data_IF_685723610094
#
_entry.id   IF_685723610094
#
_cell.length_a   1.000
_cell.length_b   1.000
_cell.length_c   1.000
_cell.angle_alpha   90.00
_cell.angle_beta   90.00
_cell.angle_gamma   90.00
#
_symmetry.space_group_name_H-M   'P 1'
#
loop_
_entity.id
_entity.type
_entity.pdbx_description
1 polymer ?
#
# COMPACT_ATOMS: atom_id res chain seq x y z
N UNK A 1 8.29 3.79 -24.78
CA UNK A 1 8.24 3.36 -23.10
C UNK A 1 7.56 2.49 -22.71
N UNK A 2 8.52 1.43 -22.08
CA UNK A 2 8.09 -0.19 -21.84
C UNK A 2 7.09 0.34 -20.55
N UNK A 3 6.01 0.12 -20.44
CA UNK A 3 5.26 -0.48 -19.54
C UNK A 3 5.55 -1.47 -18.90
N UNK A 4 6.13 -0.96 -17.50
CA UNK A 4 6.51 -2.20 -16.32
C UNK A 4 5.81 -3.35 -16.27
N UNK A 5 5.91 -4.19 -15.97
CA UNK A 5 5.18 -5.18 -15.61
C UNK A 5 4.09 -4.78 -14.30
N UNK A 6 2.95 -4.94 -14.70
CA UNK A 6 2.40 -4.57 -13.11
C UNK A 6 2.25 -5.33 -12.04
N UNK A 7 3.01 -5.03 -11.38
CA UNK A 7 3.58 -5.80 -9.70
C UNK A 7 2.03 -6.48 -8.99
N UNK A 8 1.82 -7.49 -8.95
CA UNK A 8 0.60 -7.95 -8.34
C UNK A 8 1.12 -8.64 -7.32
N UNK A 9 0.23 -7.31 -6.39
CA UNK A 9 0.37 -7.41 -4.65
C UNK A 9 -0.85 -8.35 -4.65
N UNK A 10 -0.43 -9.16 -3.57
CA UNK A 10 -1.26 -9.94 -2.98
C UNK A 10 -2.47 -9.44 -2.04
N UNK A 11 -3.55 -9.64 -1.71
CA UNK A 11 -4.33 -8.84 -0.72
C UNK A 11 -3.79 -8.54 1.01
N UNK A 12 -3.21 -9.80 1.10
CA UNK A 12 -2.06 -9.81 2.43
C UNK A 12 -0.98 -9.11 1.95
N UNK A 13 -0.23 -8.76 1.08
CA UNK A 13 0.82 -7.68 1.04
C UNK A 13 0.20 -6.35 1.61
N UNK A 14 -0.66 -6.04 1.03
CA UNK A 14 -1.43 -5.12 0.85
C UNK A 14 -1.99 -4.50 2.36
N UNK A 15 -2.56 -5.54 2.70
CA UNK A 15 -3.16 -5.28 4.21
C UNK A 15 -1.48 -5.17 5.34
N UNK A 16 -0.88 -5.69 5.48
CA UNK A 16 0.35 -5.60 5.83
C UNK A 16 0.97 -4.45 5.66
N UNK A 17 1.14 -4.18 4.60
CA UNK A 17 2.01 -2.05 4.02
C UNK A 17 0.55 -1.50 4.61
N UNK A 18 -0.37 -1.51 4.88
CA UNK A 18 -1.23 -0.45 5.14
C UNK A 18 -1.44 -0.80 6.92
N UNK A 19 -0.95 -2.15 7.36
CA UNK A 19 -1.01 -2.14 9.09
C UNK A 19 0.00 -1.41 9.44
N UNK A 20 1.24 -1.16 8.89
CA UNK A 20 2.58 -0.62 9.53
C UNK A 20 2.12 1.04 8.99
N UNK A 21 0.96 1.16 8.43
CA UNK A 21 0.71 2.75 8.60
C UNK A 21 -0.34 3.44 9.82
N UNK A 22 -0.68 2.04 10.22
CA UNK A 22 -1.14 2.40 11.36
C UNK A 22 -0.63 3.04 12.71
N UNK A 23 1.10 2.81 12.30
CA UNK A 23 2.29 3.20 13.33
C UNK A 23 1.72 4.63 13.28
N UNK A 24 1.88 5.56 14.35
CA UNK A 24 1.61 7.02 14.52
C UNK A 24 3.20 7.73 14.21
N UNK A 25 4.30 6.91 14.26
CA UNK A 25 5.73 7.37 13.81
C UNK A 25 6.20 7.20 12.21
N UNK A 26 5.01 6.16 11.90
CA UNK A 26 5.55 6.11 10.26
C UNK A 26 5.21 6.72 9.36
N UNK A 27 5.80 7.59 8.48
CA UNK A 27 5.83 8.20 7.16
C UNK A 27 5.29 7.42 6.29
N UNK A 28 4.18 7.50 5.01
CA UNK A 28 3.64 6.70 4.29
C UNK A 28 4.81 6.60 3.10
N UNK A 29 5.64 7.90 3.15
CA UNK A 29 6.85 7.85 2.10
C UNK A 29 7.97 7.09 2.58
N UNK A 30 8.21 6.49 3.95
CA UNK A 30 9.05 5.64 4.75
C UNK A 30 8.54 4.34 3.85
N UNK A 31 7.37 3.71 4.48
CA UNK A 31 6.92 2.35 4.02
C UNK A 31 6.73 2.01 2.51
N UNK A 32 6.71 3.46 2.00
CA UNK A 32 6.48 3.14 0.46
C UNK A 32 8.00 2.61 -0.02
N UNK A 33 8.80 3.38 0.36
CA UNK A 33 10.28 3.14 -0.01
C UNK A 33 10.83 2.12 0.46
N UNK A 34 10.71 1.36 1.62
CA UNK A 34 11.07 0.16 2.07
C UNK A 34 10.40 -0.97 1.40
N UNK A 35 9.28 -0.89 1.10
CA UNK A 35 8.29 -2.05 0.18
C UNK A 35 8.60 -2.07 -0.94
N UNK A 36 9.29 -0.42 -1.73
CA UNK A 36 9.47 -0.68 -3.15
C UNK A 36 8.30 -0.39 -3.92
N UNK A 37 7.32 -0.05 -3.35
CA UNK A 37 6.09 0.80 -4.00
C UNK A 37 6.04 2.35 -3.99
N UNK A 38 5.13 2.80 -4.83
CA UNK A 38 5.01 4.39 -4.70
C UNK A 38 3.78 4.77 -3.48
N UNK A 39 4.13 5.96 -2.70
CA UNK A 39 2.80 6.39 -1.58
C UNK A 39 1.79 6.34 -2.30
N UNK A 40 1.57 6.91 -3.62
CA UNK A 40 0.23 6.94 -3.99
C UNK A 40 -0.76 5.18 -4.39
N UNK A 41 0.37 4.49 -4.75
CA UNK A 41 -0.38 2.98 -4.51
C UNK A 41 -0.70 2.53 -2.92
N UNK A 42 0.27 2.72 -2.32
CA UNK A 42 -0.18 2.75 -0.99
C UNK A 42 -1.74 3.60 -0.23
N UNK A 43 -1.75 4.70 -0.70
CA UNK A 43 -3.11 5.32 -0.49
C UNK A 43 -4.14 4.63 -1.12
N UNK A 44 -4.48 3.95 -1.93
CA UNK A 44 -5.09 3.49 -3.30
C UNK A 44 -5.39 2.59 -2.33
N UNK A 45 -4.10 1.65 -1.86
CA UNK A 45 -4.76 0.43 -1.32
C UNK A 45 -5.50 0.31 0.77
N UNK A 46 -5.02 1.75 0.98
CA UNK A 46 -6.31 2.08 2.58
C UNK A 46 -7.50 2.02 1.99
N UNK A 47 -7.62 2.81 0.58
CA UNK A 47 -9.12 3.14 0.40
C UNK A 47 -9.67 1.97 -0.20
N UNK A 48 -9.02 0.94 -0.84
CA UNK A 48 -9.67 -0.38 -1.35
C UNK A 48 -9.69 -1.49 -0.18
N UNK A 49 -8.90 -1.34 0.87
CA UNK A 49 -9.14 -1.78 2.28
C UNK A 49 -10.27 -1.54 3.21
N UNK A 50 -10.52 -0.11 3.33
CA UNK A 50 -11.44 0.30 3.36
C UNK A 50 -12.80 0.73 3.25
N UNK A 51 -12.97 0.30 1.97
CA UNK A 51 -14.20 -0.35 1.42
C UNK A 51 -14.84 -1.74 1.73
N UNK A 52 -13.18 -2.39 1.46
CA UNK A 52 -13.70 -3.78 1.71
C UNK A 52 -14.02 -4.28 3.57
N UNK A 53 -13.60 -3.03 4.24
CA UNK A 53 -14.02 -3.93 5.64
C UNK A 53 -15.29 -2.60 6.06
N UNK A 54 -15.63 -1.53 4.87
CA UNK A 54 -17.25 -0.88 4.58
C UNK A 54 -18.22 -1.94 4.49
N UNK A 55 -17.89 -2.86 4.05
CA UNK A 55 -19.19 -3.73 3.00
C UNK A 55 -19.41 -5.21 3.96
#
# INVERSE_FOLDING_TARGET
MSRQPRRHFTAEFKEQAVARLSEPCVSQTTVARELGVTPSQLKGWRLDLAAAMAA
#
